data_IF_937352071902
#
_entry.id   IF_937352071902
#
_cell.length_a   1.000
_cell.length_b   1.000
_cell.length_c   1.000
_cell.angle_alpha   90.00
_cell.angle_beta   90.00
_cell.angle_gamma   90.00
#
_symmetry.space_group_name_H-M   'P 1'
#
loop_
_entity.id
_entity.type
_entity.pdbx_description
1 polymer ?
#
# COMPACT_ATOMS: atom_id res chain seq x y z
N UNK A 1 3.82 22.02 -15.64
CA UNK A 1 3.54 20.52 -15.20
C UNK A 1 2.12 20.11 -14.19
N UNK A 2 2.09 21.25 -13.47
CA UNK A 2 0.48 20.56 -12.52
C UNK A 2 -0.62 20.61 -12.62
N UNK A 3 -0.49 21.85 -13.46
CA UNK A 3 -2.02 21.85 -14.59
C UNK A 3 -2.13 21.02 -15.52
N UNK A 4 -0.78 20.30 -16.30
CA UNK A 4 -1.34 19.22 -16.98
C UNK A 4 -1.78 18.22 -16.55
N UNK A 5 -1.00 17.70 -15.05
CA UNK A 5 -1.52 16.86 -14.62
C UNK A 5 -2.64 16.51 -14.25
N UNK A 6 -3.56 17.70 -13.25
CA UNK A 6 -4.77 17.77 -13.30
C UNK A 6 -5.65 17.73 -14.34
N UNK A 7 -5.53 17.86 -15.62
CA UNK A 7 -5.97 17.71 -16.65
C UNK A 7 -5.77 16.36 -16.88
N UNK A 8 -5.22 15.29 -17.04
CA UNK A 8 -5.20 14.67 -17.37
C UNK A 8 -5.51 13.14 -16.63
N UNK A 9 -5.81 14.10 -15.22
CA UNK A 9 -6.80 13.50 -13.71
C UNK A 9 -8.22 13.24 -14.36
N UNK A 10 -8.57 14.75 -14.51
CA UNK A 10 -9.74 14.94 -14.89
C UNK A 10 -10.21 14.15 -16.33
N UNK A 11 -9.08 13.83 -17.60
CA UNK A 11 -9.53 13.39 -18.75
C UNK A 11 -9.72 11.65 -18.02
N UNK A 12 -9.05 11.30 -17.10
CA UNK A 12 -9.17 9.80 -16.72
C UNK A 12 -10.39 9.54 -15.82
N UNK A 13 -11.01 10.53 -14.87
CA UNK A 13 -11.79 11.14 -14.15
C UNK A 13 -13.39 10.74 -14.74
N UNK A 14 -13.36 11.30 -16.00
CA UNK A 14 -14.97 11.94 -16.94
C UNK A 14 -14.81 10.79 -17.82
N UNK A 15 -14.12 9.48 -17.87
CA UNK A 15 -14.43 8.82 -18.75
C UNK A 15 -15.20 7.74 -18.22
N UNK A 16 -16.40 7.33 -18.67
CA UNK A 16 -16.79 5.65 -18.36
C UNK A 16 -16.85 4.48 -19.06
N UNK A 17 -16.51 3.50 -18.05
CA UNK A 17 -16.64 2.07 -18.54
C UNK A 17 -17.92 1.55 -18.39
N UNK A 18 -18.28 0.36 -19.00
CA UNK A 18 -19.22 -0.28 -18.56
C UNK A 18 -19.63 -1.02 -17.45
N UNK A 19 -20.82 -0.26 -16.66
CA UNK A 19 -21.00 -0.34 -15.26
C UNK A 19 -20.21 -2.21 -14.77
N UNK A 20 -19.95 -2.24 -13.03
CA UNK A 20 -19.82 -4.04 -13.34
C UNK A 20 -21.17 -4.37 -12.55
N UNK A 21 -21.69 -5.56 -13.28
CA UNK A 21 -22.70 -6.01 -12.69
C UNK A 21 -22.25 -6.69 -11.64
N UNK A 22 -23.40 -6.93 -10.51
CA UNK A 22 -23.54 -7.37 -8.91
C UNK A 22 -23.15 -8.68 -9.33
N UNK A 23 -23.73 -9.43 -10.04
CA UNK A 23 -22.84 -10.96 -10.03
C UNK A 23 -21.82 -11.43 -10.71
N UNK A 24 -20.95 -10.33 -11.22
CA UNK A 24 -19.64 -10.67 -11.36
C UNK A 24 -18.43 -10.12 -9.98
N UNK A 25 -19.22 -9.32 -9.42
CA UNK A 25 -18.65 -9.20 -8.01
C UNK A 25 -18.95 -9.92 -6.77
N UNK A 26 -20.17 -10.53 -6.87
CA UNK A 26 -20.58 -12.01 -6.00
C UNK A 26 -19.53 -12.98 -6.53
N UNK A 27 -19.45 -13.58 -7.59
CA UNK A 27 -18.49 -14.37 -8.14
C UNK A 27 -16.94 -14.00 -7.63
N UNK A 28 -16.95 -12.70 -7.89
CA UNK A 28 -15.33 -12.48 -7.42
C UNK A 28 -15.20 -12.54 -5.76
N UNK A 29 -16.19 -12.27 -5.08
CA UNK A 29 -15.83 -12.64 -3.73
C UNK A 29 -15.55 -14.09 -3.37
N UNK A 30 -16.51 -14.49 -3.82
CA UNK A 30 -16.81 -16.16 -3.89
C UNK A 30 -15.51 -16.78 -4.23
N UNK A 31 -14.79 -16.43 -5.19
CA UNK A 31 -13.59 -16.87 -5.81
C UNK A 31 -12.19 -16.65 -4.53
N UNK A 32 -12.43 -15.20 -4.41
CA UNK A 32 -11.38 -14.64 -3.34
C UNK A 32 -11.64 -15.51 -2.25
N UNK A 33 -12.76 -15.96 -1.58
CA UNK A 33 -12.82 -16.36 0.16
C UNK A 33 -12.58 -17.72 -0.66
N UNK A 34 -12.55 -18.54 -1.54
CA UNK A 34 -11.88 -20.12 -2.09
C UNK A 34 -10.52 -19.81 -1.79
N UNK A 35 -10.49 -18.94 -2.00
CA UNK A 35 -8.60 -18.80 -2.80
C UNK A 35 -7.94 -18.46 -1.22
N UNK A 36 -8.27 -17.52 -0.46
CA UNK A 36 -7.87 -16.72 0.92
C UNK A 36 -8.80 -17.93 1.94
N UNK A 37 -9.61 -18.65 2.02
CA UNK A 37 -10.48 -19.10 3.06
C UNK A 37 -10.79 -18.06 3.91
N UNK A 38 -10.93 -17.19 3.96
CA UNK A 38 -11.69 -15.76 4.58
C UNK A 38 -12.37 -15.17 3.29
N UNK A 39 -13.82 -14.81 4.50
CA UNK A 39 -14.46 -13.83 3.81
C UNK A 39 -13.96 -11.97 3.72
N UNK A 40 -14.17 -11.79 2.50
CA UNK A 40 -14.13 -10.08 2.88
C UNK A 40 -15.39 -9.38 3.78
N UNK A 41 -15.05 -8.49 4.20
CA UNK A 41 -15.93 -7.54 5.05
C UNK A 41 -16.41 -6.70 4.35
N UNK A 42 -17.57 -5.83 4.69
CA UNK A 42 -18.69 -5.34 4.38
C UNK A 42 -18.05 -4.00 3.63
N UNK A 43 -16.56 -3.51 4.47
CA UNK A 43 -15.61 -2.10 4.55
C UNK A 43 -15.14 -2.84 2.81
N UNK A 44 -14.31 -3.96 3.02
CA UNK A 44 -13.91 -3.85 2.08
C UNK A 44 -14.51 -4.24 0.81
N UNK A 45 -15.67 -5.01 0.57
CA UNK A 45 -16.93 -4.95 -0.49
C UNK A 45 -17.21 -3.58 -0.37
N UNK A 46 -17.00 -2.66 -0.06
CA UNK A 46 -17.89 -1.33 -0.76
C UNK A 46 -16.78 -1.06 -1.62
N UNK A 47 -15.45 -1.11 -0.85
CA UNK A 47 -14.15 -0.38 -1.75
C UNK A 47 -14.27 -1.11 -2.92
N UNK A 48 -14.28 -2.34 -3.35
CA UNK A 48 -14.29 -3.01 -4.30
C UNK A 48 -15.36 -2.31 -5.07
N UNK A 49 -16.67 -2.17 -4.94
CA UNK A 49 -17.59 -2.19 -5.46
C UNK A 49 -17.20 -0.45 -6.02
N UNK A 50 -16.72 0.17 -4.87
CA UNK A 50 -16.12 1.61 -5.78
C UNK A 50 -14.79 1.82 -6.67
N UNK A 51 -13.68 0.58 -6.41
CA UNK A 51 -13.05 0.49 -7.53
C UNK A 51 -13.61 -0.18 -8.65
N UNK A 52 -14.35 -0.45 -8.58
CA UNK A 52 -14.79 -1.31 -10.07
C UNK A 52 -16.14 -0.56 -11.01
N UNK A 53 -16.00 0.60 -10.08
CA UNK A 53 -17.17 1.12 -10.94
C UNK A 53 -17.01 1.86 -12.10
N UNK A 54 -18.01 2.59 -12.64
CA UNK A 54 -17.62 3.07 -14.37
C UNK A 54 -16.65 4.13 -14.66
N UNK A 55 -16.28 4.95 -13.67
CA UNK A 55 -15.24 6.11 -13.82
C UNK A 55 -13.83 5.49 -13.98
N UNK A 56 -13.20 5.96 -14.81
CA UNK A 56 -11.89 5.68 -15.68
C UNK A 56 -10.55 6.12 -14.13
N UNK A 57 -10.99 6.48 -13.30
CA UNK A 57 -10.13 6.87 -11.86
C UNK A 57 -10.78 6.16 -10.43
N UNK A 58 -9.79 6.23 -9.86
CA UNK A 58 -10.23 5.92 -8.44
C UNK A 58 -9.60 5.95 -7.59
N UNK A 59 -9.52 6.51 -6.21
CA UNK A 59 -8.39 6.25 -4.97
C UNK A 59 -9.03 5.80 -3.96
N UNK A 60 -8.12 4.80 -3.51
CA UNK A 60 -8.32 4.05 -2.21
C UNK A 60 -7.24 4.80 -0.74
N UNK A 61 -7.89 5.22 0.31
CA UNK A 61 -7.07 5.75 0.81
C UNK A 61 -7.43 4.90 2.36
N UNK A 62 -6.18 4.61 3.37
CA UNK A 62 -6.63 3.88 4.26
C UNK A 62 -5.32 3.77 4.62
N UNK A 63 -5.14 2.99 6.14
CA UNK A 63 -3.84 2.84 7.20
C UNK A 63 -3.17 1.73 6.29
N UNK A 64 -1.94 1.73 6.83
CA UNK A 64 -0.63 0.53 6.64
C UNK A 64 -1.80 -0.64 7.94
N UNK A 65 -1.71 -1.63 7.02
CA UNK A 65 -2.32 -2.76 7.61
C UNK A 65 -3.76 -3.07 7.50
N UNK A 66 -4.47 -1.79 6.84
CA UNK A 66 -5.86 -1.66 6.68
C UNK A 66 -6.72 -2.67 5.80
N UNK A 67 -6.11 -3.65 5.31
CA UNK A 67 -6.57 -5.00 4.47
C UNK A 67 -6.65 -4.10 2.87
N UNK A 68 -5.98 -3.02 2.44
CA UNK A 68 -6.25 -2.36 1.26
C UNK A 68 -5.77 -3.41 0.08
N UNK A 69 -4.70 -4.28 0.60
CA UNK A 69 -4.17 -5.56 -0.46
C UNK A 69 -5.13 -6.48 -0.87
N UNK A 70 -5.97 -6.73 0.01
CA UNK A 70 -7.34 -7.81 0.31
C UNK A 70 -8.40 -7.01 -0.61
N UNK A 71 -8.36 -5.53 -0.29
CA UNK A 71 -9.48 -5.20 -1.10
C UNK A 71 -9.36 -5.22 -2.52
N UNK A 72 -7.99 -4.92 -2.99
CA UNK A 72 -7.15 -4.72 -4.32
C UNK A 72 -7.21 -6.24 -5.36
N UNK A 73 -7.11 -7.26 -4.88
CA UNK A 73 -7.47 -8.32 -5.17
C UNK A 73 -8.39 -8.88 -5.16
N UNK A 74 -9.15 -8.59 -4.49
CA UNK A 74 -10.55 -8.99 -4.98
C UNK A 74 -10.79 -8.02 -6.01
N UNK A 75 -10.66 -6.86 -5.88
CA UNK A 75 -11.07 -5.47 -7.30
C UNK A 75 -10.47 -6.32 -8.51
N UNK A 76 -8.83 -6.92 -8.61
CA UNK A 76 -8.56 -7.21 -9.70
C UNK A 76 -9.47 -8.81 -10.38
N UNK A 77 -9.78 -9.72 -9.05
CA UNK A 77 -10.56 -10.59 -10.08
C UNK A 77 -11.97 -10.31 -10.81
N UNK A 78 -12.42 -9.04 -10.18
CA UNK A 78 -13.89 -8.56 -10.49
C UNK A 78 -13.37 -8.08 -12.02
N UNK A 79 -11.81 -7.40 -12.35
CA UNK A 79 -11.61 -6.29 -13.64
C UNK A 79 -11.17 -7.55 -14.53
N UNK A 80 -10.34 -8.69 -14.23
CA UNK A 80 -9.55 -9.79 -14.71
C UNK A 80 -11.19 -10.15 -15.58
N UNK A 81 -11.95 -10.50 -14.75
CA UNK A 81 -13.51 -11.46 -14.78
C UNK A 81 -13.90 -10.66 -15.72
N UNK A 82 -14.42 -9.14 -16.57
CA UNK A 82 -14.57 -8.47 -17.16
C UNK A 82 -13.69 -8.06 -18.81
N UNK A 83 -12.81 -8.48 -18.34
CA UNK A 83 -11.58 -8.63 -19.72
C UNK A 83 -10.29 -7.50 -19.48
N UNK A 84 -10.69 -7.00 -18.42
CA UNK A 84 -9.19 -5.93 -18.04
C UNK A 84 -7.82 -7.14 -17.59
N UNK A 85 -7.02 -6.09 -18.33
CA UNK A 85 -5.44 -6.81 -18.09
C UNK A 85 -5.28 -5.37 -16.78
N UNK A 86 -5.06 -5.84 -15.26
CA UNK A 86 -4.73 -5.36 -14.17
C UNK A 86 -2.68 -5.17 -13.82
N UNK A 87 -2.60 -4.10 -14.04
CA UNK A 87 -1.03 -4.36 -13.86
C UNK A 87 -0.63 -2.92 -12.91
N UNK A 88 0.52 -3.21 -11.77
CA UNK A 88 0.75 -2.57 -10.88
C UNK A 88 1.99 -1.63 -11.28
N UNK A 89 2.00 -0.70 -10.91
CA UNK A 89 2.99 0.04 -10.25
C UNK A 89 3.46 1.07 -9.16
N UNK A 90 4.81 0.81 -8.61
CA UNK A 90 5.75 1.50 -7.29
C UNK A 90 6.39 2.29 -7.51
N UNK A 91 6.95 3.08 -6.59
CA UNK A 91 8.36 3.76 -6.71
C UNK A 91 9.21 3.20 -6.11
N UNK A 92 9.37 2.03 -5.37
CA UNK A 92 10.56 1.07 -4.95
C UNK A 92 9.76 -0.20 -5.32
N UNK A 93 11.18 -0.50 -5.83
CA UNK A 93 11.07 -1.97 -6.02
C UNK A 93 10.25 -3.27 -5.22
N UNK A 94 10.58 -2.98 -3.69
CA UNK A 94 10.06 -3.96 -2.67
C UNK A 94 8.95 -3.29 -2.72
N UNK A 95 8.33 -2.22 -2.91
CA UNK A 95 6.86 -2.10 -2.84
C UNK A 95 6.42 -2.58 -3.98
N UNK A 96 6.88 -3.20 -4.98
CA UNK A 96 6.37 -3.10 -6.11
C UNK A 96 5.95 -5.25 -6.71
N UNK A 97 7.12 -5.85 -5.63
CA UNK A 97 7.06 -7.02 -5.24
C UNK A 97 6.08 -7.27 -3.74
N UNK A 98 5.94 -6.02 -3.31
CA UNK A 98 5.08 -6.90 -2.47
C UNK A 98 3.54 -6.45 -3.01
N UNK A 99 2.98 -5.24 -4.16
CA UNK A 99 1.92 -5.27 -4.41
C UNK A 99 1.33 -6.71 -5.34
N UNK A 100 2.88 -7.08 -5.73
CA UNK A 100 2.44 -8.56 -6.08
C UNK A 100 2.17 -9.63 -5.59
N UNK A 101 2.93 -9.93 -4.73
CA UNK A 101 2.91 -10.94 -3.70
C UNK A 101 1.57 -11.53 -3.10
N UNK A 102 0.39 -10.28 -2.69
CA UNK A 102 0.38 -9.38 -1.69
C UNK A 102 -1.38 -9.68 -2.55
N UNK A 103 -1.62 -8.86 -3.62
CA UNK A 103 -2.41 -8.82 -4.73
C UNK A 103 -2.77 -9.29 -5.83
N UNK A 104 -1.48 -10.47 -6.56
CA UNK A 104 -1.29 -10.87 -7.60
C UNK A 104 -1.40 -10.25 -9.02
N UNK A 105 -1.31 -8.72 -8.38
CA UNK A 105 -1.09 -8.04 -9.73
C UNK A 105 0.23 -7.81 -10.16
N UNK A 106 0.49 -8.28 -11.72
CA UNK A 106 2.20 -7.95 -12.00
C UNK A 106 2.20 -6.56 -12.08
N UNK A 107 3.26 -6.70 -11.49
CA UNK A 107 3.77 -5.13 -10.71
C UNK A 107 5.04 -4.73 -10.92
N UNK A 108 5.45 -3.49 -11.19
CA UNK A 108 6.81 -3.03 -11.77
C UNK A 108 7.30 -1.79 -10.88
N UNK A 109 8.21 -1.59 -10.65
CA UNK A 109 8.52 -0.19 -10.55
C UNK A 109 8.04 1.26 -11.50
N UNK A 110 7.59 2.57 -11.11
CA UNK A 110 6.94 3.38 -12.06
C UNK A 110 8.26 3.48 -12.94
N UNK A 111 9.75 3.69 -12.81
CA UNK A 111 10.52 3.92 -13.92
C UNK A 111 10.77 2.81 -14.85
N UNK A 112 10.69 1.67 -14.21
CA UNK A 112 10.52 0.74 -15.16
C UNK A 112 9.31 0.96 -16.22
N UNK A 113 8.10 1.34 -15.61
CA UNK A 113 6.76 0.96 -16.97
C UNK A 113 6.81 2.52 -17.76
N UNK A 114 7.30 3.43 -17.12
CA UNK A 114 7.87 4.58 -18.23
C UNK A 114 9.21 3.88 -19.07
N UNK A 115 10.32 3.49 -18.90
CA UNK A 115 11.23 3.00 -19.62
C UNK A 115 11.12 2.05 -20.42
N UNK A 116 9.72 1.18 -20.16
CA UNK A 116 8.70 0.05 -21.42
C UNK A 116 8.19 0.95 -22.36
N UNK A 117 7.17 1.72 -21.67
CA UNK A 117 6.58 3.13 -22.67
C UNK A 117 7.33 3.90 -23.43
N UNK A 118 8.50 4.36 -23.30
CA UNK A 118 8.85 5.03 -23.58
C UNK A 118 9.65 4.11 -25.52
N UNK A 119 10.17 2.78 -24.89
CA UNK A 119 10.27 2.06 -26.59
C UNK A 119 9.43 1.23 -26.81
N UNK A 120 8.54 1.74 -26.25
CA UNK A 120 6.89 1.18 -27.39
C UNK A 120 6.35 -0.11 -26.79
N UNK A 121 6.99 -0.90 -25.62
CA UNK A 121 6.57 -1.81 -24.77
C UNK A 121 5.72 -2.10 -24.06
N UNK A 122 4.94 -3.28 -23.69
CA UNK A 122 3.96 -2.84 -22.67
C UNK A 122 3.27 -1.80 -22.65
N UNK A 123 2.64 -0.91 -23.65
CA UNK A 123 1.66 -0.48 -23.85
C UNK A 123 0.68 -0.06 -23.41
N UNK A 124 -0.27 0.57 -22.26
CA UNK A 124 -1.52 0.43 -21.66
C UNK A 124 -2.50 0.61 -23.11
N UNK A 125 -3.44 -0.10 -23.12
CA UNK A 125 -4.72 0.35 -23.57
C UNK A 125 -5.73 0.54 -23.18
N UNK A 126 -7.30 0.43 -23.92
CA UNK A 126 -8.61 0.60 -23.24
C UNK A 126 -9.04 -0.38 -22.30
N UNK A 127 -8.51 -1.43 -22.25
CA UNK A 127 -8.40 -2.40 -21.19
C UNK A 127 -7.20 -2.83 -19.98
N UNK A 128 -6.66 -1.88 -19.76
CA UNK A 128 -5.72 -1.97 -19.29
C UNK A 128 -6.13 -0.96 -17.86
N UNK A 129 -6.14 -2.01 -16.65
CA UNK A 129 -6.15 -0.95 -14.99
C UNK A 129 -5.15 -0.85 -14.80
N UNK A 130 -4.34 0.10 -14.17
CA UNK A 130 -3.01 1.20 -13.49
C UNK A 130 -3.16 0.93 -12.23
N UNK A 131 -2.72 0.31 -11.37
CA UNK A 131 -2.91 0.22 -9.52
C UNK A 131 -1.65 0.98 -9.54
N UNK A 132 -1.83 2.17 -8.89
CA UNK A 132 -0.40 3.00 -8.73
C UNK A 132 -0.51 2.43 -7.13
N UNK A 133 0.72 1.86 -5.98
CA UNK A 133 0.91 2.18 -4.73
C UNK A 133 1.86 3.01 -4.15
N UNK A 134 1.84 3.01 -2.85
CA UNK A 134 1.99 4.27 -2.16
C UNK A 134 2.24 5.47 -2.74
N UNK A 135 1.47 6.02 -3.24
CA UNK A 135 1.26 7.18 -4.44
C UNK A 135 1.35 8.40 -3.54
N UNK A 136 1.00 8.43 -2.40
CA UNK A 136 1.41 9.66 -1.64
C UNK A 136 3.00 10.14 -1.72
N UNK A 137 4.17 9.15 -2.47
CA UNK A 137 5.40 9.64 -2.32
C UNK A 137 5.89 9.93 -3.62
N UNK A 138 4.58 9.56 -4.78
CA UNK A 138 5.32 9.84 -5.96
C UNK A 138 5.31 11.80 -6.49
N UNK A 139 6.35 11.57 -7.07
CA UNK A 139 6.52 13.10 -7.89
C UNK A 139 5.39 13.64 -8.83
N UNK A 140 4.64 15.12 -8.73
CA UNK A 140 4.24 15.60 -9.34
C UNK A 140 4.67 15.38 -11.33
N UNK A 141 5.76 15.30 -11.48
CA UNK A 141 6.33 15.19 -12.89
C UNK A 141 5.76 13.55 -12.97
N UNK A 142 6.27 11.97 -11.99
CA UNK A 142 5.94 11.08 -12.40
C UNK A 142 4.43 10.88 -12.79
N UNK A 143 3.47 11.18 -11.72
CA UNK A 143 1.97 11.44 -11.82
C UNK A 143 1.65 12.02 -13.19
N UNK A 144 2.11 13.14 -13.68
CA UNK A 144 1.90 13.99 -14.49
C UNK A 144 2.50 12.39 -15.87
N UNK A 145 3.41 12.49 -15.96
CA UNK A 145 3.97 11.62 -17.30
C UNK A 145 3.03 10.36 -16.98
N UNK A 146 2.52 9.25 -16.48
CA UNK A 146 1.78 8.02 -16.14
C UNK A 146 0.09 8.63 -16.65
N UNK A 147 0.06 9.43 -16.05
CA UNK A 147 -1.69 9.68 -16.18
C UNK A 147 -1.42 10.27 -17.02
N UNK A 148 -0.92 10.89 -18.46
CA UNK A 148 -0.90 11.51 -19.43
C UNK A 148 -0.50 9.90 -20.39
N UNK A 149 -0.04 9.19 -20.09
CA UNK A 149 0.49 7.87 -21.13
C UNK A 149 -0.85 7.03 -20.77
N UNK A 150 -1.75 6.72 -19.28
CA UNK A 150 -2.77 6.28 -19.32
C UNK A 150 -3.93 7.06 -20.09
N UNK A 151 -4.03 8.06 -19.97
CA UNK A 151 -5.31 8.76 -20.52
C UNK A 151 -5.29 8.79 -22.30
N UNK A 152 -4.29 8.99 -22.62
CA UNK A 152 -4.15 8.93 -23.96
C UNK A 152 -4.16 7.84 -24.65
N UNK A 153 -3.93 6.46 -23.68
CA UNK A 153 -4.39 5.20 -23.35
C UNK A 153 -5.87 4.65 -23.75
N UNK A 154 -7.07 5.80 -23.27
CA UNK A 154 -7.91 5.49 -22.64
C UNK A 154 -7.88 4.11 -21.81
N UNK A 155 -7.08 4.17 -20.85
CA UNK A 155 -6.98 2.89 -19.69
C UNK A 155 -7.37 3.26 -18.30
N UNK A 156 -7.49 2.87 -17.27
CA UNK A 156 -7.76 3.14 -16.46
C UNK A 156 -7.33 3.34 -15.32
N UNK A 157 -7.12 3.97 -13.63
CA UNK A 157 -6.01 4.17 -12.95
C UNK A 157 -6.61 4.10 -11.65
N UNK A 158 -6.22 3.30 -11.03
CA UNK A 158 -6.58 2.98 -9.35
C UNK A 158 -5.52 3.17 -8.71
N UNK A 159 -5.35 4.47 -8.01
CA UNK A 159 -4.21 4.94 -6.66
C UNK A 159 -4.63 4.42 -5.47
N UNK A 160 -3.61 3.89 -4.74
CA UNK A 160 -3.07 3.91 -3.58
C UNK A 160 -2.35 4.54 -2.64
N UNK A 161 -2.99 4.54 -1.39
CA UNK A 161 -2.58 5.85 -0.61
C UNK A 161 -2.52 5.80 1.11
N UNK A 162 -1.67 5.96 2.21
CA UNK A 162 -2.10 6.35 3.27
C UNK A 162 -3.05 7.93 3.64
N UNK A 163 -3.84 8.11 3.93
CA UNK A 163 -3.85 9.68 4.36
C UNK A 163 -3.07 10.65 5.03
N UNK A 164 -2.50 9.44 6.26
CA UNK A 164 -1.53 10.24 6.86
C UNK A 164 -0.37 10.73 6.93
N UNK A 165 -0.15 9.58 5.54
CA UNK A 165 1.67 10.00 4.74
C UNK A 165 1.44 10.98 3.82
N UNK A 166 0.47 12.24 3.62
CA UNK A 166 0.27 13.14 2.79
C UNK A 166 0.75 14.35 3.75
N UNK A 167 1.72 14.00 4.32
CA UNK A 167 2.90 15.08 4.99
C UNK A 167 4.39 14.65 4.69
N UNK A 168 5.00 15.06 3.44
CA UNK A 168 5.60 16.56 3.57
C UNK A 168 5.38 17.58 2.25
N UNK A 169 6.08 18.75 2.30
CA UNK A 169 5.92 19.65 1.45
C UNK A 169 6.14 19.36 -0.36
N UNK A 170 6.39 18.42 -0.51
CA UNK A 170 6.78 18.01 -1.89
C UNK A 170 6.15 16.98 -2.56
N UNK A 171 6.21 16.13 -1.84
CA UNK A 171 5.85 14.17 -2.30
C UNK A 171 4.27 14.38 -2.30
N UNK A 172 2.91 15.09 -1.61
CA UNK A 172 1.73 14.84 -1.15
C UNK A 172 1.20 15.23 -2.29
N UNK A 173 1.79 16.43 -3.10
CA UNK A 173 0.51 17.55 -4.05
C UNK A 173 0.37 16.41 -4.75
N UNK A 174 0.64 15.57 -5.29
CA UNK A 174 0.40 14.89 -6.78
C UNK A 174 -1.12 14.08 -6.23
N UNK A 175 -0.86 13.66 -5.22
CA UNK A 175 -1.65 12.24 -4.74
C UNK A 175 -2.78 13.00 -4.36
N UNK A 176 -2.60 14.50 -3.69
CA UNK A 176 -3.91 15.09 -2.91
C UNK A 176 -4.44 15.60 -4.10
N UNK A 177 -4.20 16.25 -5.54
CA UNK A 177 -4.79 16.87 -6.55
C UNK A 177 -5.26 15.64 -7.29
N UNK A 178 -5.19 14.26 -6.69
CA UNK A 178 -5.47 13.37 -8.07
C UNK A 178 -6.79 13.11 -6.74
N UNK A 179 -6.60 12.94 -5.39
CA UNK A 179 -8.34 12.72 -4.66
C UNK A 179 -8.86 13.51 -4.60
N UNK A 180 -8.69 15.23 -4.76
CA UNK A 180 -10.07 16.33 -5.17
C UNK A 180 -10.22 16.13 -6.32
N UNK A 181 -9.99 15.67 -7.42
CA UNK A 181 -10.46 15.45 -8.63
C UNK A 181 -11.70 14.02 -8.79
N UNK A 182 -10.96 13.05 -7.77
CA UNK A 182 -11.43 12.00 -8.17
C UNK A 182 -12.54 11.33 -7.31
N UNK A 183 -12.80 11.97 -6.08
CA UNK A 183 -12.61 11.31 -4.56
C UNK A 183 -12.32 10.53 -4.22
N UNK A 184 -12.02 9.85 -3.33
CA UNK A 184 -11.36 8.75 -2.55
C UNK A 184 -13.07 7.84 -1.72
N UNK A 185 -12.21 6.27 -1.31
CA UNK A 185 -13.03 5.29 -0.52
C UNK A 185 -12.11 5.16 0.47
N UNK A 186 -12.25 5.07 1.73
CA UNK A 186 -11.63 5.00 2.62
C UNK A 186 -11.52 3.84 3.46
N UNK A 187 -10.56 2.86 3.80
CA UNK A 187 -10.22 1.89 4.20
C UNK A 187 -10.02 2.10 6.29
N UNK A 188 -10.74 2.16 6.69
CA UNK A 188 -10.15 2.62 8.23
C UNK A 188 -9.83 2.00 9.32
N UNK A 189 -10.63 0.26 9.19
CA UNK A 189 -10.31 -0.92 9.69
C UNK A 189 -9.14 -1.22 10.29
N UNK A 190 -8.12 -1.37 10.90
CA UNK A 190 -6.78 -1.77 11.15
C UNK A 190 -7.07 -3.24 11.47
N UNK A 191 -6.43 -4.47 10.27
CA UNK A 191 -7.35 -6.02 10.58
C UNK A 191 -5.54 -6.31 10.53
N UNK A 192 -4.44 -5.93 10.33
CA UNK A 192 -3.37 -6.96 10.72
C UNK A 192 -3.00 -6.91 11.95
N UNK A 193 -2.92 -6.43 13.08
CA UNK A 193 -2.99 -6.90 14.22
C UNK A 193 -3.81 -7.32 15.06
N UNK A 194 -3.77 -9.06 14.91
CA UNK A 194 -4.83 -9.73 15.82
C UNK A 194 -5.10 -9.34 17.39
N UNK A 195 -4.52 -8.81 18.18
CA UNK A 195 -4.88 -8.26 19.06
C UNK A 195 -5.92 -6.34 19.67
N UNK A 196 -7.02 -7.10 19.56
CA UNK A 196 -7.59 -5.34 19.72
C UNK A 196 -6.61 -3.93 20.53
N UNK A 197 -6.40 -4.32 21.26
CA UNK A 197 -5.85 -3.32 22.23
C UNK A 197 -4.34 -2.84 21.22
N UNK A 198 -3.64 -3.73 20.15
CA UNK A 198 -2.61 -3.62 19.23
C UNK A 198 -3.54 -3.09 18.04
N UNK A 199 -4.13 -2.74 17.87
CA UNK A 199 -4.78 -2.23 16.65
C UNK A 199 -5.58 -0.86 17.32
N UNK A 200 -6.12 -0.54 18.66
CA UNK A 200 -6.55 0.77 19.26
C UNK A 200 -4.91 1.77 19.50
N UNK A 201 -4.32 0.72 19.77
CA UNK A 201 -2.57 1.65 20.10
C UNK A 201 -1.97 2.27 18.67
N UNK A 202 -1.95 1.30 17.48
CA UNK A 202 -1.84 1.59 16.06
C UNK A 202 -2.56 2.61 15.64
N UNK A 203 -3.74 2.84 15.64
CA UNK A 203 -4.28 3.85 15.93
C UNK A 203 -4.45 5.30 16.58
N UNK A 204 -3.92 5.29 17.68
CA UNK A 204 -3.84 6.29 18.57
C UNK A 204 -2.47 6.35 17.78
N UNK A 205 -1.04 5.91 17.33
CA UNK A 205 0.07 6.42 16.74
C UNK A 205 -0.11 6.81 15.86
N UNK A 206 -1.12 7.21 14.71
CA UNK A 206 -1.48 6.99 13.71
C UNK A 206 -2.39 8.10 13.44
N UNK A 207 -2.81 8.69 14.60
CA UNK A 207 -3.73 10.05 15.10
C UNK A 207 -2.95 11.24 15.87
N UNK A 208 -1.14 10.44 16.19
CA UNK A 208 -1.01 11.31 17.01
C UNK A 208 -0.96 11.55 18.39
N UNK A 209 -2.30 10.34 19.03
CA UNK A 209 -2.19 10.54 20.07
C UNK A 209 -0.77 9.67 20.87
N UNK A 210 -0.10 9.69 20.44
CA UNK A 210 1.36 8.80 20.69
C UNK A 210 1.56 8.74 22.13
N UNK A 211 0.95 9.57 23.06
CA UNK A 211 1.06 9.14 24.50
C UNK A 211 0.37 7.72 24.90
N UNK A 212 -1.28 7.86 24.45
CA UNK A 212 -2.50 6.97 24.45
C UNK A 212 -1.73 5.40 23.77
N UNK A 213 -1.08 5.49 22.55
CA UNK A 213 -0.83 4.73 21.85
C UNK A 213 1.01 3.63 22.66
N UNK A 214 1.88 4.58 23.59
CA UNK A 214 2.77 4.61 24.45
C UNK A 214 2.40 3.35 25.76
N UNK A 215 1.32 4.44 26.11
CA UNK A 215 0.54 3.89 27.56
C UNK A 215 -0.12 2.61 27.70
N UNK A 216 -0.59 1.84 26.08
CA UNK A 216 -1.36 0.63 26.11
C UNK A 216 0.07 -0.36 26.12
N UNK A 217 1.36 -0.01 25.30
CA UNK A 217 2.42 -0.74 25.74
C UNK A 217 2.98 -1.45 26.94
N UNK A 218 3.19 -0.16 27.71
CA UNK A 218 3.58 0.14 28.91
C UNK A 218 2.34 -0.89 29.99
N UNK A 219 1.58 -0.58 29.70
CA UNK A 219 0.09 -1.49 30.80
C UNK A 219 0.27 -2.76 30.44
N UNK A 220 1.23 -3.43 29.46
CA UNK A 220 1.46 -4.58 29.18
C UNK A 220 2.67 -5.28 29.05
N UNK A 221 3.89 -4.73 29.38
CA UNK A 221 5.36 -4.51 29.95
C UNK A 221 6.09 -5.52 28.09
N UNK A 222 5.17 -4.48 26.90
CA UNK A 222 5.91 -4.04 25.69
C UNK A 222 6.85 -3.28 25.55
N UNK A 223 7.58 -2.37 26.65
CA UNK A 223 8.42 -1.39 26.76
C UNK A 223 9.17 -1.85 27.84
N UNK A 224 10.41 -1.31 27.59
CA UNK A 224 12.09 -1.70 28.45
C UNK A 224 12.50 -0.58 28.11
N UNK A 225 12.63 -0.11 29.32
CA UNK A 225 13.61 1.29 29.19
C UNK A 225 15.00 0.66 29.95
N UNK A 226 15.98 1.26 29.54
CA UNK A 226 17.08 1.48 29.89
C UNK A 226 18.11 2.36 29.92
N UNK A 227 19.52 2.86 30.57
CA UNK A 227 19.70 3.94 30.96
C UNK A 227 20.58 4.38 29.93
N UNK A 228 21.03 3.20 28.79
CA UNK A 228 22.00 3.44 27.63
C UNK A 228 21.42 2.88 26.23
N UNK A 229 21.80 3.88 25.18
CA UNK A 229 21.49 3.10 24.12
C UNK A 229 22.26 1.98 23.58
N UNK A 230 23.54 1.75 24.35
CA UNK A 230 24.14 -0.05 24.00
C UNK A 230 23.63 -0.86 24.66
N UNK A 231 22.95 -0.36 26.21
CA UNK A 231 22.02 -1.43 26.71
C UNK A 231 20.84 -1.54 26.09
N UNK A 232 20.03 -0.76 25.45
CA UNK A 232 19.00 -0.92 24.41
C UNK A 232 19.27 -2.05 23.38
N UNK A 233 20.30 -1.77 22.82
CA UNK A 233 20.89 -2.43 21.51
C UNK A 233 21.10 -4.16 22.25
N UNK A 234 21.56 -4.16 23.43
CA UNK A 234 21.51 -5.38 24.08
C UNK A 234 20.72 -6.61 24.16
N UNK A 235 19.88 -5.33 24.68
CA UNK A 235 18.50 -5.82 24.90
C UNK A 235 17.88 -6.75 23.66
N UNK A 236 17.98 -5.77 22.55
CA UNK A 236 16.69 -5.74 21.45
C UNK A 236 18.08 -7.54 20.57
N UNK A 237 18.97 -7.39 20.97
CA UNK A 237 19.70 -8.62 20.54
C UNK A 237 19.46 -9.88 21.20
N UNK A 238 19.66 -9.78 22.33
CA UNK A 238 19.27 -10.61 23.22
C UNK A 238 17.71 -11.06 22.56
N UNK A 239 16.83 -10.59 22.86
CA UNK A 239 15.39 -10.58 22.93
C UNK A 239 14.94 -11.06 21.45
N UNK A 240 16.06 -11.18 20.06
CA UNK A 240 15.67 -11.33 19.20
C UNK A 240 16.26 -12.97 18.34
N UNK A 241 17.52 -13.44 19.76
CA UNK A 241 18.21 -14.03 19.09
C UNK A 241 17.33 -15.55 18.99
N UNK A 242 16.49 -15.82 20.38
CA UNK A 242 15.68 -17.07 19.95
C UNK A 242 14.73 -17.36 18.88
N UNK A 243 14.39 -16.07 18.45
CA UNK A 243 13.59 -16.00 17.07
C UNK A 243 13.98 -16.48 16.01
N UNK A 244 15.30 -15.79 15.77
CA UNK A 244 16.55 -16.07 14.87
C UNK A 244 16.50 -18.05 14.79
N UNK A 245 17.27 -18.28 15.89
CA UNK A 245 17.32 -19.21 16.09
C UNK A 245 16.54 -20.33 15.73
N UNK A 246 14.84 -20.24 15.51
CA UNK A 246 13.61 -20.67 15.10
C UNK A 246 13.21 -20.66 14.31
N UNK A 247 14.43 -19.65 13.24
CA UNK A 247 13.96 -19.22 11.82
C UNK A 247 12.77 -18.47 11.92
N UNK A 248 11.91 -18.08 12.69
CA UNK A 248 11.04 -16.72 12.22
C UNK A 248 11.42 -15.95 11.52
N UNK A 249 10.57 -15.15 11.02
CA UNK A 249 10.86 -14.26 10.34
C UNK A 249 10.31 -12.70 11.25
N UNK A 250 11.63 -11.91 11.93
CA UNK A 250 11.83 -11.15 13.00
C UNK A 250 13.02 -10.27 12.91
N UNK A 251 12.56 -9.08 12.44
CA UNK A 251 13.38 -7.80 12.30
C UNK A 251 13.53 -6.90 13.15
N UNK A 252 14.49 -6.40 13.59
CA UNK A 252 15.25 -5.42 14.47
C UNK A 252 15.16 -3.97 13.72
N UNK A 253 14.17 -3.29 14.31
CA UNK A 253 14.10 -1.83 13.37
C UNK A 253 14.85 -1.07 14.52
N UNK A 254 15.38 0.51 14.05
CA UNK A 254 16.19 1.29 14.52
C UNK A 254 15.87 2.73 13.52
N UNK A 255 15.12 3.52 15.01
CA UNK A 255 14.91 4.58 13.96
C UNK A 255 16.38 5.55 13.44
N UNK A 256 17.50 5.49 13.99
CA UNK A 256 18.57 6.34 13.30
C UNK A 256 19.79 5.17 12.68
N UNK A 257 19.95 5.42 11.38
CA UNK A 257 20.82 4.29 10.36
C UNK A 257 22.26 4.17 11.15
N UNK A 258 22.62 4.77 12.18
CA UNK A 258 24.16 5.00 13.04
C UNK A 258 23.58 3.13 13.74
N UNK A 259 22.23 3.79 14.45
CA UNK A 259 21.86 2.34 15.32
C UNK A 259 21.46 1.11 14.87
N UNK A 260 21.22 0.75 13.28
CA UNK A 260 20.86 0.11 12.27
C UNK A 260 22.33 -0.84 12.23
N UNK A 261 23.44 0.25 11.73
CA UNK A 261 24.97 -0.36 11.57
C UNK A 261 25.69 -1.08 12.85
N UNK A 262 25.34 -0.25 13.79
CA UNK A 262 25.49 -0.92 15.22
C UNK A 262 25.19 -2.64 15.53
N UNK A 263 23.83 -1.98 15.30
CA UNK A 263 22.55 -3.72 15.57
C UNK A 263 23.45 -4.47 14.57
N UNK A 264 23.38 -4.39 13.63
CA UNK A 264 23.69 -5.18 12.57
C UNK A 264 24.98 -5.82 12.64
N UNK A 265 26.36 -4.77 13.35
CA UNK A 265 27.66 -5.28 14.42
C UNK A 265 27.11 -6.23 14.99
N UNK A 266 27.04 -6.01 16.29
CA UNK A 266 26.41 -6.79 17.71
C UNK A 266 26.04 -7.79 17.10
N UNK A 267 24.38 -7.86 16.28
CA UNK A 267 23.62 -9.15 16.09
C UNK A 267 25.02 -10.52 14.89
N UNK A 268 25.70 -9.77 14.12
CA UNK A 268 26.92 -11.02 13.79
C UNK A 268 27.52 -11.07 14.65
N UNK A 269 28.12 -10.55 15.23
CA UNK A 269 28.77 -11.12 16.67
C UNK A 269 28.18 -12.13 17.64
N UNK A 270 27.24 -11.94 17.64
CA UNK A 270 25.98 -12.73 18.66
C UNK A 270 26.22 -14.23 17.96
N UNK A 271 25.50 -13.86 16.59
CA UNK A 271 25.70 -15.32 15.53
C UNK A 271 26.94 -15.82 15.63
N UNK A 272 28.31 -15.48 15.70
CA UNK A 272 29.21 -16.06 15.47
C UNK A 272 29.81 -16.61 17.34
N UNK A 273 29.18 -16.42 18.52
CA UNK A 273 29.47 -16.84 19.39
C UNK A 273 28.84 -18.11 20.16
N UNK A 274 27.69 -18.21 18.85
CA UNK A 274 26.93 -19.47 18.96
C UNK A 274 27.14 -20.44 18.35
#
# INVERSE_FOLDING_TARGET
LEHQMVQNIEGLAIRRAAPMPEKVLDKAYDSFEHQRGFALTDQQKMVVSHLTREQGASALVGYAGAGKSTAIEAARIALEARGYTVVGGALAGIAADNLRSESGIESRTLASWEYQWAKGDLLPDAKTVFVMDEAGMVSSRQMESITRTLNEAGARMIVLGDARQLQPIQAGAAFRAFVDVTGYVELDSVVRQSEPWMRDAAVAFGSGRAKEGVAAYLDRDKLAWTETSDDARATLIHDWMPYHRASADVTIMAHRNKDVIALNVEAREALRAT
#
